data_IF_709874266675
#
_entry.id   IF_709874266675
#
_cell.length_a   1.000
_cell.length_b   1.000
_cell.length_c   1.000
_cell.angle_alpha   90.00
_cell.angle_beta   90.00
_cell.angle_gamma   90.00
#
_symmetry.space_group_name_H-M   'P 1'
#
loop_
_entity.id
_entity.type
_entity.pdbx_description
1 polymer ?
#
# COMPACT_ATOMS: atom_id res chain seq x y z
N UNK A 1 -12.04 12.74 -7.29
CA UNK A 1 -12.57 12.85 -6.02
C UNK A 1 -13.69 13.95 -5.76
N UNK A 2 -12.10 15.41 -6.44
CA UNK A 2 -12.37 16.13 -6.07
C UNK A 2 -11.99 17.12 -7.66
N UNK A 3 -12.60 18.64 -8.37
CA UNK A 3 -12.36 19.20 -9.50
C UNK A 3 -11.07 19.13 -9.26
N UNK A 4 -9.99 18.94 -10.50
CA UNK A 4 -8.37 19.03 -10.51
C UNK A 4 -7.90 21.01 -10.07
N UNK A 5 -8.73 21.99 -10.21
CA UNK A 5 -8.09 23.31 -10.01
C UNK A 5 -8.50 23.41 -8.68
N UNK A 6 -9.08 22.77 -7.47
CA UNK A 6 -9.81 22.69 -6.15
C UNK A 6 -8.62 22.17 -5.36
N UNK A 7 -7.82 20.41 -6.37
CA UNK A 7 -7.40 20.00 -5.66
C UNK A 7 -5.57 20.40 -6.00
N UNK A 8 -5.53 20.97 -7.11
CA UNK A 8 -4.71 21.89 -6.99
C UNK A 8 -3.84 22.95 -5.87
N UNK A 9 -4.96 23.79 -5.71
CA UNK A 9 -4.61 24.92 -5.25
C UNK A 9 -4.98 24.86 -3.36
N UNK A 10 -6.32 24.81 -3.33
CA UNK A 10 -7.05 25.23 -1.91
C UNK A 10 -6.47 23.85 -0.89
N UNK A 11 -6.34 22.62 -1.50
CA UNK A 11 -6.15 21.46 -0.61
C UNK A 11 -4.86 20.88 -0.74
N UNK A 12 -4.08 21.57 -1.78
CA UNK A 12 -2.39 21.21 -2.23
C UNK A 12 -1.57 21.75 -0.69
N UNK A 13 -1.02 21.17 -0.03
CA UNK A 13 0.23 21.60 0.80
C UNK A 13 1.47 22.30 0.00
N UNK A 14 0.70 23.40 -0.89
CA UNK A 14 1.76 24.05 -2.08
C UNK A 14 3.06 24.44 -0.71
N UNK A 15 4.33 24.45 -1.44
CA UNK A 15 5.36 25.07 -0.75
C UNK A 15 5.40 26.51 -0.80
N UNK A 16 5.72 27.05 0.23
CA UNK A 16 5.32 28.73 -0.13
C UNK A 16 4.16 29.44 0.61
N UNK A 17 3.10 29.09 0.92
CA UNK A 17 2.11 30.05 1.45
C UNK A 17 1.16 29.14 3.16
N UNK A 18 0.92 29.47 3.61
CA UNK A 18 0.40 29.25 4.79
C UNK A 18 -0.66 28.73 4.69
N UNK A 19 -1.27 27.50 4.48
CA UNK A 19 -2.50 26.14 4.64
C UNK A 19 -3.02 26.09 5.24
N UNK A 20 -4.88 25.60 5.06
CA UNK A 20 -4.87 25.31 6.35
C UNK A 20 -4.58 23.92 6.48
N UNK A 21 -4.43 23.54 7.65
CA UNK A 21 -4.56 21.74 7.87
C UNK A 21 -5.26 21.07 9.44
N UNK A 22 -5.37 20.13 9.19
CA UNK A 22 -5.68 19.57 10.48
C UNK A 22 -4.39 18.89 10.70
N UNK A 23 -3.98 19.12 12.39
CA UNK A 23 -2.46 18.71 12.74
C UNK A 23 -2.75 17.85 13.38
N UNK A 24 -1.76 16.77 13.40
CA UNK A 24 -1.83 15.43 14.60
C UNK A 24 -0.38 15.67 15.09
N UNK A 25 -0.22 15.90 16.64
CA UNK A 25 0.84 15.74 17.35
C UNK A 25 0.77 14.57 18.36
N UNK A 26 1.99 14.05 18.16
CA UNK A 26 2.48 12.75 19.29
C UNK A 26 4.27 12.75 19.70
N UNK A 27 4.14 12.27 20.91
CA UNK A 27 5.47 11.99 21.32
C UNK A 27 5.45 10.14 21.07
N UNK A 28 6.63 9.51 20.85
CA UNK A 28 7.00 8.18 20.70
C UNK A 28 7.66 8.07 21.73
N UNK A 29 7.30 7.56 22.99
CA UNK A 29 8.47 6.99 24.45
C UNK A 29 9.34 5.74 23.47
N UNK A 30 10.06 6.09 24.72
CA UNK A 30 11.33 4.76 24.24
C UNK A 30 11.18 3.51 24.21
N UNK A 31 10.09 2.77 24.61
CA UNK A 31 9.26 1.35 23.71
C UNK A 31 8.88 1.49 22.44
N UNK A 32 8.65 2.68 21.96
CA UNK A 32 7.88 2.82 20.87
C UNK A 32 6.05 3.18 20.92
N UNK A 33 5.99 3.23 21.75
CA UNK A 33 4.52 3.72 21.82
C UNK A 33 4.16 4.97 21.86
N UNK A 34 3.12 5.52 21.62
CA UNK A 34 2.24 6.77 21.58
C UNK A 34 1.81 6.99 23.06
N UNK A 35 2.22 8.11 23.39
CA UNK A 35 1.42 8.71 24.89
C UNK A 35 0.23 8.95 24.75
N UNK A 36 -0.32 9.53 25.97
CA UNK A 36 -2.24 9.98 26.12
C UNK A 36 -2.07 11.48 25.77
N UNK A 37 -0.72 12.22 25.72
CA UNK A 37 -0.62 14.02 25.33
C UNK A 37 -0.61 14.30 24.01
N UNK A 38 -1.34 13.11 23.41
CA UNK A 38 -1.43 13.54 21.97
C UNK A 38 -2.05 15.16 21.50
N UNK A 39 -2.03 15.08 20.82
CA UNK A 39 -2.83 16.81 20.07
C UNK A 39 -3.43 16.35 18.65
N UNK A 40 -4.66 16.82 18.36
CA UNK A 40 -5.41 17.37 17.27
C UNK A 40 -5.93 18.60 17.55
N UNK A 41 -5.76 19.57 16.14
CA UNK A 41 -6.14 20.85 15.88
C UNK A 41 -5.93 20.97 14.42
N UNK A 42 -6.61 22.29 14.30
CA UNK A 42 -6.50 22.79 12.88
C UNK A 42 -5.39 24.34 12.86
N UNK A 43 -4.70 24.13 11.95
CA UNK A 43 -3.11 24.67 12.27
C UNK A 43 -3.27 25.48 10.81
N UNK A 44 -2.24 26.43 10.78
CA UNK A 44 -2.01 26.67 9.73
C UNK A 44 -0.26 26.44 9.37
N UNK A 45 -0.05 26.03 8.39
CA UNK A 45 1.40 25.03 7.96
C UNK A 45 1.80 25.70 7.03
N UNK A 46 2.98 25.65 6.95
CA UNK A 46 3.85 26.19 5.68
C UNK A 46 4.86 24.76 5.28
N UNK A 47 4.79 24.11 4.16
CA UNK A 47 5.35 23.21 3.81
C UNK A 47 6.76 23.73 2.80
N UNK A 48 7.42 22.05 2.71
CA UNK A 48 8.48 22.58 1.35
C UNK A 48 8.64 21.21 0.51
N UNK A 49 8.42 21.14 -0.45
CA UNK A 49 8.13 19.93 -1.27
C UNK A 49 9.58 19.23 -1.36
N UNK A 50 9.88 18.22 -0.82
CA UNK A 50 10.73 17.15 -0.72
C UNK A 50 10.48 15.71 -1.54
N UNK A 51 11.54 14.78 -2.13
CA UNK A 51 10.63 13.59 -2.57
C UNK A 51 11.82 12.38 -1.71
N UNK A 52 11.14 11.48 -2.17
CA UNK A 52 11.81 9.69 -1.35
C UNK A 52 13.23 9.83 -1.33
N UNK A 53 13.48 10.11 -2.65
CA UNK A 53 14.68 9.93 -3.16
C UNK A 53 15.31 11.27 -2.95
N UNK A 54 15.36 12.32 -2.41
CA UNK A 54 16.02 13.30 -1.86
C UNK A 54 15.99 13.16 -0.49
N UNK A 55 15.23 12.36 0.52
CA UNK A 55 15.26 12.23 1.81
C UNK A 55 15.72 10.54 1.96
N UNK A 56 15.97 9.71 1.39
CA UNK A 56 16.94 8.78 1.01
C UNK A 56 18.47 9.40 0.55
N UNK A 57 19.05 9.98 -0.40
CA UNK A 57 20.14 10.74 -0.21
C UNK A 57 20.39 11.79 1.02
N UNK A 58 19.40 12.39 1.23
CA UNK A 58 20.05 13.54 2.73
C UNK A 58 20.19 12.11 3.69
N UNK A 59 19.79 11.18 4.05
CA UNK A 59 20.18 9.85 5.16
C UNK A 59 21.34 9.51 4.64
N UNK A 60 21.55 9.03 3.84
CA UNK A 60 23.30 8.60 3.11
C UNK A 60 23.81 9.50 3.45
N UNK A 61 23.84 10.87 2.95
CA UNK A 61 25.20 11.89 2.70
C UNK A 61 25.39 12.33 4.36
N UNK A 62 25.18 12.00 5.40
CA UNK A 62 25.13 11.95 6.50
C UNK A 62 26.07 13.61 7.05
N UNK A 63 25.24 14.54 6.44
CA UNK A 63 26.47 15.49 5.99
C UNK A 63 26.11 16.57 7.36
N UNK A 64 25.40 16.45 8.57
CA UNK A 64 25.20 16.47 10.07
C UNK A 64 24.42 18.16 9.66
N UNK A 65 23.48 18.50 8.78
CA UNK A 65 22.91 19.89 8.63
C UNK A 65 21.69 19.39 9.44
N UNK A 66 21.31 20.34 9.62
CA UNK A 66 19.56 20.53 10.44
C UNK A 66 18.45 19.50 9.85
N UNK A 67 18.42 19.52 8.32
CA UNK A 67 17.66 18.84 7.67
C UNK A 67 17.58 17.39 7.90
N UNK A 68 19.19 16.85 8.15
CA UNK A 68 19.55 15.30 8.46
C UNK A 68 19.05 14.84 9.43
N UNK A 69 19.65 15.83 10.59
CA UNK A 69 18.81 15.62 12.42
C UNK A 69 17.61 15.82 12.09
N UNK A 70 17.42 16.40 11.67
CA UNK A 70 15.45 16.05 11.75
C UNK A 70 15.01 15.06 11.05
N UNK A 71 15.38 14.58 10.24
CA UNK A 71 14.69 13.05 9.39
C UNK A 71 15.51 11.87 10.17
N UNK A 72 16.81 12.22 10.47
CA UNK A 72 17.68 11.34 11.63
C UNK A 72 16.84 11.04 12.62
N UNK A 73 16.24 11.53 13.39
CA UNK A 73 15.57 11.68 14.67
C UNK A 73 14.33 11.36 14.37
N UNK A 74 13.67 11.20 13.43
CA UNK A 74 12.55 11.07 13.10
C UNK A 74 11.95 9.40 12.61
N UNK A 75 13.75 9.07 11.60
CA UNK A 75 13.82 7.82 11.00
C UNK A 75 14.18 6.96 12.65
N UNK A 76 14.67 7.49 13.71
CA UNK A 76 14.91 6.50 14.52
C UNK A 76 13.76 6.55 15.49
N UNK A 77 12.70 7.40 15.90
CA UNK A 77 11.61 7.19 16.32
C UNK A 77 10.58 6.25 15.62
N UNK A 78 10.79 6.16 13.93
CA UNK A 78 9.99 5.32 13.09
C UNK A 78 10.32 3.98 13.48
N UNK A 79 11.53 4.24 13.65
CA UNK A 79 12.14 2.42 13.74
C UNK A 79 11.97 1.43 15.33
N UNK A 80 12.01 2.84 15.94
CA UNK A 80 11.69 2.24 17.32
C UNK A 80 10.33 2.00 17.33
N UNK A 81 8.95 2.89 16.97
CA UNK A 81 7.52 2.25 16.93
C UNK A 81 7.04 1.32 15.93
N UNK A 82 8.03 0.79 14.96
CA UNK A 82 7.61 -0.02 14.13
C UNK A 82 7.83 -1.32 14.59
N UNK A 83 8.96 -0.94 15.69
CA UNK A 83 9.90 -2.47 16.46
C UNK A 83 8.96 -2.86 17.31
N UNK A 84 7.89 -2.12 17.86
CA UNK A 84 6.77 -2.42 18.96
C UNK A 84 5.56 -2.52 18.51
N UNK A 85 5.05 -2.26 17.18
CA UNK A 85 3.94 -3.13 16.26
C UNK A 85 4.36 -3.68 16.27
N UNK A 86 5.26 -4.59 15.08
CA UNK A 86 5.80 -5.74 14.67
C UNK A 86 5.53 -6.86 16.40
N UNK A 87 5.98 -6.42 17.29
CA UNK A 87 6.23 -6.63 18.96
C UNK A 87 4.61 -7.40 19.19
N UNK A 88 3.35 -6.23 18.41
CA UNK A 88 2.15 -6.33 18.76
C UNK A 88 1.55 -7.10 17.83
N UNK A 89 2.67 -8.07 16.75
CA UNK A 89 1.92 -8.96 15.96
C UNK A 89 1.39 -8.19 14.82
N UNK A 90 2.39 -7.14 14.46
CA UNK A 90 2.14 -6.51 13.16
C UNK A 90 2.96 -7.41 12.01
N UNK A 91 2.38 -7.28 11.04
CA UNK A 91 2.77 -8.16 9.61
C UNK A 91 3.50 -7.25 8.30
N UNK A 92 4.75 -7.00 8.17
CA UNK A 92 5.39 -6.33 6.84
C UNK A 92 5.59 -7.43 6.31
N UNK A 93 5.09 -6.88 5.16
CA UNK A 93 5.91 -7.85 3.92
C UNK A 93 6.31 -6.87 2.58
N UNK A 94 7.55 -6.78 2.67
CA UNK A 94 8.22 -6.10 1.64
C UNK A 94 7.37 -6.62 0.05
N UNK A 95 6.75 -5.68 -0.70
CA UNK A 95 6.13 -5.34 -1.72
C UNK A 95 6.30 -4.84 -2.77
N UNK A 96 7.19 -4.87 -3.81
CA UNK A 96 7.20 -3.80 -4.91
C UNK A 96 6.32 -3.55 -5.57
N UNK A 97 5.82 -2.47 -5.87
CA UNK A 97 4.55 -1.95 -6.65
C UNK A 97 4.76 -1.53 -7.89
N UNK A 98 4.86 -2.18 -9.17
CA UNK A 98 4.41 -1.40 -10.49
C UNK A 98 4.21 -0.54 -10.87
N UNK A 99 4.31 0.62 -10.77
CA UNK A 99 4.41 1.96 -11.73
C UNK A 99 4.02 2.03 -13.42
N UNK A 100 2.46 1.50 -13.87
CA UNK A 100 2.15 1.74 -15.09
C UNK A 100 2.01 2.84 -15.67
N UNK A 101 2.65 3.35 -16.44
CA UNK A 101 2.61 4.56 -17.81
C UNK A 101 2.47 4.42 -18.61
N UNK A 102 1.18 4.79 -19.62
CA UNK A 102 0.78 4.89 -20.64
C UNK A 102 1.36 6.10 -21.49
N UNK A 103 1.52 6.05 -22.78
CA UNK A 103 1.75 7.46 -23.30
C UNK A 103 1.75 7.07 -24.77
N UNK A 104 0.94 8.31 -25.40
CA UNK A 104 0.09 7.98 -26.92
C UNK A 104 -1.08 7.11 -26.82
N UNK A 105 -2.06 7.10 -25.48
CA UNK A 105 -3.56 6.22 -25.58
C UNK A 105 -4.22 5.93 -26.80
N UNK A 106 -4.10 7.37 -27.85
CA UNK A 106 -4.61 8.19 -28.53
C UNK A 106 -4.48 7.51 -29.91
N UNK A 107 -2.96 6.95 -30.19
CA UNK A 107 -2.43 7.00 -31.22
C UNK A 107 -2.46 5.02 -31.56
N UNK A 108 -2.31 4.82 -32.75
CA UNK A 108 -2.09 3.11 -32.91
C UNK A 108 -1.60 2.72 -32.13
N UNK A 109 0.24 3.15 -31.98
CA UNK A 109 0.63 1.92 -30.84
C UNK A 109 0.95 3.10 -29.44
N UNK A 110 0.56 2.51 -28.30
CA UNK A 110 0.33 3.34 -27.46
C UNK A 110 2.20 2.62 -26.59
N UNK A 111 2.90 3.42 -26.41
CA UNK A 111 3.64 3.23 -25.33
C UNK A 111 3.48 3.19 -24.05
N UNK A 112 3.79 1.87 -23.90
CA UNK A 112 3.62 1.51 -22.29
C UNK A 112 4.99 1.27 -21.76
N UNK A 113 5.14 2.11 -20.57
CA UNK A 113 6.56 1.64 -19.67
C UNK A 113 5.81 1.04 -18.31
N UNK A 114 6.47 0.46 -17.63
CA UNK A 114 6.33 0.07 -16.17
C UNK A 114 7.61 -0.12 -15.52
N UNK A 115 7.30 1.23 -14.76
CA UNK A 115 8.41 1.59 -13.56
C UNK A 115 8.51 0.99 -12.11
N UNK A 116 9.23 -0.76 -12.08
CA UNK A 116 9.10 -1.02 -10.34
C UNK A 116 9.82 -0.03 -9.59
N UNK A 117 8.84 -0.02 -8.41
CA UNK A 117 9.46 1.13 -7.50
C UNK A 117 9.26 0.12 -6.10
N UNK A 118 10.37 0.15 -5.70
CA UNK A 118 11.03 0.08 -4.40
C UNK A 118 10.06 0.72 -3.34
N UNK A 119 9.83 0.21 -1.97
CA UNK A 119 8.76 0.64 -1.41
C UNK A 119 9.18 0.73 0.61
N UNK A 120 10.49 -0.01 0.41
CA UNK A 120 11.42 -0.61 1.60
C UNK A 120 12.27 0.76 1.81
N UNK A 121 12.49 1.68 1.42
CA UNK A 121 13.66 2.89 1.64
C UNK A 121 13.29 3.26 2.75
N UNK A 122 14.41 4.03 3.04
CA UNK A 122 13.99 4.73 4.59
C UNK A 122 13.12 5.69 4.86
N UNK A 123 12.95 6.37 3.70
CA UNK A 123 12.29 7.71 3.35
C UNK A 123 10.70 7.11 3.55
N UNK A 124 10.37 6.10 2.58
CA UNK A 124 9.41 5.10 2.46
C UNK A 124 8.87 4.82 4.08
N UNK A 125 9.51 4.07 4.55
CA UNK A 125 9.06 3.74 5.71
C UNK A 125 9.28 4.97 6.96
N UNK A 126 9.43 5.85 7.17
CA UNK A 126 8.97 6.86 7.45
C UNK A 126 8.09 7.36 7.57
N UNK A 127 7.43 7.98 6.34
CA UNK A 127 6.50 8.22 5.69
C UNK A 127 4.83 7.55 6.02
N UNK A 128 5.45 5.65 5.80
CA UNK A 128 4.39 4.71 6.41
C UNK A 128 4.01 4.46 8.14
N UNK A 129 5.50 4.68 9.13
CA UNK A 129 5.07 4.86 10.27
C UNK A 129 4.25 6.09 10.52
N UNK A 130 4.84 6.87 9.94
CA UNK A 130 4.09 8.37 11.00
C UNK A 130 2.49 8.14 9.94
N UNK A 131 2.02 7.69 8.85
CA UNK A 131 0.64 8.26 8.40
C UNK A 131 0.23 6.68 9.38
N UNK A 132 0.82 5.64 9.75
CA UNK A 132 -0.29 4.84 10.60
C UNK A 132 -0.39 5.05 12.07
N UNK A 133 0.14 6.05 12.98
CA UNK A 133 0.84 6.46 13.87
C UNK A 133 -0.62 7.97 14.32
N UNK A 134 -0.23 8.53 12.70
CA UNK A 134 -1.26 9.38 12.68
C UNK A 134 -2.95 8.71 12.58
N UNK A 135 -2.82 7.88 11.62
CA UNK A 135 -4.21 7.11 12.03
C UNK A 135 -4.71 6.38 13.01
N UNK A 136 -3.65 6.02 13.91
CA UNK A 136 -3.88 5.45 15.79
C UNK A 136 -4.67 6.57 16.55
N UNK A 137 -3.80 7.80 16.26
CA UNK A 137 -3.91 8.63 17.38
C UNK A 137 -5.54 9.19 17.05
N UNK A 138 -5.92 9.17 15.85
CA UNK A 138 -7.09 9.46 15.78
C UNK A 138 -8.36 8.89 16.08
N UNK A 139 -7.93 6.99 15.30
CA UNK A 139 -8.60 6.11 16.22
C UNK A 139 -8.76 6.61 17.63
N UNK A 140 -7.94 6.69 18.26
CA UNK A 140 -7.87 6.90 19.85
C UNK A 140 -8.41 7.83 20.09
N UNK A 141 -8.65 8.96 19.35
CA UNK A 141 -9.27 10.23 19.95
C UNK A 141 -10.52 10.08 19.43
N UNK A 142 -11.06 9.91 18.39
CA UNK A 142 -11.94 9.18 17.99
C UNK A 142 -13.11 8.41 18.84
N UNK A 143 -12.71 7.25 19.26
CA UNK A 143 -13.01 6.28 20.07
C UNK A 143 -13.16 7.01 21.62
N UNK A 144 -12.43 7.97 22.40
CA UNK A 144 -12.47 8.40 23.66
C UNK A 144 -13.33 9.33 23.86
N UNK A 145 -13.81 10.25 22.72
CA UNK A 145 -15.19 11.14 22.44
C UNK A 145 -16.07 10.93 21.51
N UNK A 146 -16.29 9.27 21.26
CA UNK A 146 -17.33 8.50 20.90
C UNK A 146 -17.85 9.48 19.25
N UNK A 147 -16.64 9.79 18.55
CA UNK A 147 -16.72 10.23 17.06
C UNK A 147 -17.02 8.93 16.57
N UNK A 148 -18.08 8.87 15.74
CA UNK A 148 -18.25 7.64 14.57
C UNK A 148 -17.53 8.50 13.73
N UNK A 149 -16.60 7.23 13.46
CA UNK A 149 -15.87 7.71 11.77
C UNK A 149 -15.79 6.41 11.32
N UNK A 150 -14.41 5.83 9.93
CA UNK A 150 -14.38 4.71 10.01
C UNK A 150 -13.11 4.13 10.50
N UNK A 151 -13.67 3.38 11.47
CA UNK A 151 -12.42 2.76 11.95
C UNK A 151 -12.15 1.35 11.11
N UNK A 152 -11.25 0.75 10.79
CA UNK A 152 -10.32 0.02 10.02
C UNK A 152 -10.04 -1.47 11.21
N UNK A 153 -10.62 -2.67 10.98
CA UNK A 153 -10.42 -3.70 11.51
C UNK A 153 -9.89 -4.72 10.55
N UNK A 154 -8.93 -5.45 11.49
CA UNK A 154 -8.23 -6.92 10.61
C UNK A 154 -8.51 -7.88 11.79
N UNK A 155 -9.62 -9.26 11.39
CA UNK A 155 -9.30 -10.25 12.03
C UNK A 155 -7.53 -10.87 11.75
N UNK A 156 -7.58 -11.51 13.06
CA UNK A 156 -6.15 -12.55 13.01
C UNK A 156 -5.99 -13.37 11.77
N UNK A 157 -4.57 -13.76 10.95
CA UNK A 157 -4.67 -14.48 10.02
C UNK A 157 -5.05 -15.53 10.59
N UNK A 158 -5.12 -16.30 9.06
CA UNK A 158 -5.52 -17.83 9.15
C UNK A 158 -4.37 -18.61 9.95
N UNK A 159 -4.56 -19.88 10.32
CA UNK A 159 -4.03 -21.25 10.38
C UNK A 159 -3.22 -20.95 9.35
N UNK A 160 -2.15 -22.16 9.29
CA UNK A 160 -1.91 -22.25 7.88
C UNK A 160 -2.08 -23.65 7.79
N UNK A 161 -2.55 -24.03 6.65
CA UNK A 161 -2.89 -25.25 6.15
C UNK A 161 -2.30 -26.26 6.75
N UNK A 162 -2.63 -28.17 7.30
CA UNK A 162 -1.46 -29.25 7.61
C UNK A 162 -0.94 -29.49 5.89
N UNK A 163 -0.02 -28.92 5.80
CA UNK A 163 1.56 -29.18 4.73
C UNK A 163 1.67 -28.12 4.11
N UNK A 164 0.78 -26.99 5.05
CA UNK A 164 1.91 -25.23 4.56
C UNK A 164 2.94 -24.85 5.39
N UNK A 165 4.34 -25.27 4.63
CA UNK A 165 5.56 -25.41 5.58
C UNK A 165 6.02 -24.01 4.98
N UNK A 166 5.36 -22.69 5.08
CA UNK A 166 5.73 -21.50 4.71
C UNK A 166 7.00 -21.09 5.50
N UNK A 167 7.39 -22.12 6.41
CA UNK A 167 8.52 -21.51 7.02
C UNK A 167 10.28 -21.92 6.22
N UNK A 168 9.70 -23.10 5.02
CA UNK A 168 10.73 -23.74 4.33
C UNK A 168 10.54 -22.93 2.81
N UNK A 169 10.10 -22.20 2.51
CA UNK A 169 10.02 -21.28 1.51
C UNK A 169 10.87 -20.10 1.21
N UNK A 170 11.91 -20.15 0.43
CA UNK A 170 12.96 -18.74 0.30
C UNK A 170 12.18 -17.39 0.89
N UNK A 171 13.02 -16.45 1.50
CA UNK A 171 12.57 -15.06 1.52
C UNK A 171 12.49 -14.71 -0.35
N UNK A 172 11.31 -13.86 0.12
CA UNK A 172 11.37 -12.49 -0.96
C UNK A 172 9.80 -12.93 -1.77
N UNK A 173 9.74 -12.90 -2.88
CA UNK A 173 7.89 -13.39 -3.32
C UNK A 173 7.14 -13.92 -2.93
N UNK A 174 7.85 -15.10 -3.03
CA UNK A 174 7.20 -16.58 -2.59
C UNK A 174 6.55 -16.70 -1.35
N UNK A 175 7.47 -16.41 -0.62
CA UNK A 175 7.48 -16.42 1.35
C UNK A 175 6.13 -14.87 1.74
N UNK A 176 6.34 -14.12 1.20
CA UNK A 176 5.59 -12.81 0.48
C UNK A 176 3.98 -13.10 0.89
N UNK A 177 4.13 -13.44 -0.57
CA UNK A 177 2.83 -13.99 -1.13
C UNK A 177 2.27 -14.84 -0.51
N UNK A 178 2.73 -16.05 0.16
CA UNK A 178 2.29 -17.37 0.71
C UNK A 178 1.65 -16.49 2.08
N UNK A 179 2.48 -15.63 2.54
CA UNK A 179 2.14 -15.04 4.16
C UNK A 179 0.68 -14.31 3.85
N UNK A 180 0.34 -13.48 2.41
CA UNK A 180 -0.53 -13.06 2.19
C UNK A 180 -1.52 -13.42 2.26
N UNK A 181 -1.56 -14.72 1.98
CA UNK A 181 -2.89 -15.12 1.84
C UNK A 181 -3.41 -15.81 2.77
N UNK A 182 -2.83 -16.01 3.79
CA UNK A 182 -2.97 -16.64 5.45
C UNK A 182 -4.09 -15.03 5.75
N UNK A 183 -4.20 -13.81 5.70
CA UNK A 183 -4.17 -12.42 6.25
C UNK A 183 -5.63 -12.68 5.63
N UNK A 184 -6.56 -12.38 6.39
CA UNK A 184 -8.08 -11.65 6.23
C UNK A 184 -8.12 -10.60 5.64
N UNK A 185 -9.08 -10.19 4.89
CA UNK A 185 -9.19 -8.69 4.26
C UNK A 185 -9.30 -7.90 5.48
N UNK A 186 -9.41 -6.62 5.52
CA UNK A 186 -9.45 -5.73 6.39
C UNK A 186 -10.97 -5.08 5.87
N UNK A 187 -11.64 -5.08 6.84
CA UNK A 187 -13.13 -4.76 7.41
C UNK A 187 -12.72 -3.15 7.49
N UNK A 188 -14.13 -2.51 7.62
CA UNK A 188 -14.71 -0.81 8.13
C UNK A 188 -16.50 -0.87 8.50
N UNK A 189 -15.71 -0.62 9.70
CA UNK A 189 -17.08 -0.22 10.82
C UNK A 189 -17.24 1.11 11.69
N UNK A 190 -17.94 1.41 12.21
CA UNK A 190 -17.92 2.35 13.02
C UNK A 190 -18.08 2.31 14.27
N UNK A 191 -17.54 0.76 14.65
CA UNK A 191 -17.23 0.49 15.71
C UNK A 191 -15.38 0.18 15.99
N UNK A 192 -15.19 0.28 16.97
CA UNK A 192 -13.58 0.65 16.81
C UNK A 192 -13.20 -1.19 17.47
N UNK A 193 -12.20 -1.19 16.77
CA UNK A 193 -11.74 -3.11 16.82
C UNK A 193 -10.05 -3.37 15.99
N UNK A 194 -9.34 -3.93 16.92
CA UNK A 194 -8.10 -4.48 16.56
C UNK A 194 -8.01 -4.71 14.95
N UNK A 195 -6.81 -3.75 14.81
CA UNK A 195 -6.16 -4.30 13.16
C UNK A 195 -5.07 -5.42 13.20
N UNK A 196 -5.14 -6.89 13.55
CA UNK A 196 -4.09 -7.60 13.33
C UNK A 196 -3.06 -7.65 12.32
N UNK A 197 -3.21 -7.43 11.50
CA UNK A 197 -1.80 -6.95 10.10
C UNK A 197 -0.88 -5.82 10.56
N UNK A 198 -1.59 -4.73 11.39
CA UNK A 198 -0.64 -3.71 11.53
C UNK A 198 -0.48 -3.88 13.20
N UNK A 199 -0.68 -4.37 13.59
CA UNK A 199 -0.04 -4.43 15.38
C UNK A 199 -1.18 -3.43 16.15
N UNK A 200 -2.34 -2.48 15.94
CA UNK A 200 -2.68 -1.51 16.28
C UNK A 200 -4.35 -2.14 17.14
N UNK A 201 -4.23 -1.30 18.37
CA UNK A 201 -5.58 -2.00 18.78
C UNK A 201 -6.98 -0.93 18.27
N UNK A 202 -6.50 0.01 18.12
CA UNK A 202 -7.91 1.15 17.62
C UNK A 202 -6.70 1.71 16.24
N UNK A 203 -7.42 2.05 15.48
CA UNK A 203 -7.19 2.39 13.83
C UNK A 203 -8.29 3.20 12.82
N UNK A 204 -8.09 4.47 12.58
CA UNK A 204 -8.66 4.97 11.53
C UNK A 204 -7.88 5.94 10.52
N UNK A 205 -8.48 5.72 9.15
CA UNK A 205 -7.59 6.45 8.26
C UNK A 205 -8.37 7.93 8.08
N UNK A 206 -7.07 9.21 8.28
CA UNK A 206 -7.23 10.05 7.93
C UNK A 206 -6.55 10.53 7.76
N UNK A 207 -4.82 10.51 6.93
CA UNK A 207 -4.52 11.46 6.24
C UNK A 207 -4.38 10.91 4.53
N UNK A 208 -5.30 10.85 3.96
CA UNK A 208 -5.53 10.84 2.90
C UNK A 208 -6.87 11.37 2.06
N UNK A 209 -7.66 12.93 2.80
CA UNK A 209 -9.03 13.49 2.45
C UNK A 209 -9.15 14.00 0.96
N UNK A 210 -8.18 14.06 0.55
CA UNK A 210 -8.23 14.45 -1.25
C UNK A 210 -8.84 13.21 -1.94
N UNK A 211 -8.28 12.04 -1.50
CA UNK A 211 -8.29 10.93 -2.15
C UNK A 211 -9.01 9.60 -1.81
N UNK A 212 -9.33 10.02 -0.52
CA UNK A 212 -9.88 8.68 0.40
C UNK A 212 -11.60 9.46 1.20
N UNK A 213 -13.22 8.65 0.78
CA UNK A 213 -14.10 9.77 1.11
C UNK A 213 -14.10 9.40 2.64
N UNK A 214 -14.34 8.45 3.12
CA UNK A 214 -13.79 7.95 4.46
C UNK A 214 -12.97 8.71 5.48
N UNK A 215 -11.62 9.21 4.98
CA UNK A 215 -10.83 9.81 5.47
C UNK A 215 -11.34 11.66 5.58
N UNK A 216 -12.26 11.86 4.62
CA UNK A 216 -12.80 13.30 4.63
C UNK A 216 -14.24 13.34 5.20
N UNK A 217 -14.66 12.13 5.73
CA UNK A 217 -15.83 11.91 6.42
C UNK A 217 -15.27 12.05 7.98
N UNK A 218 -14.23 11.80 8.14
CA UNK A 218 -13.48 11.80 9.83
C UNK A 218 -12.88 12.59 9.57
N UNK A 219 -12.16 13.74 8.92
CA UNK A 219 -12.13 14.95 8.76
C UNK A 219 -13.16 16.54 9.10
N UNK A 220 -14.63 15.84 8.56
CA UNK A 220 -15.77 16.49 9.11
C UNK A 220 -16.25 16.34 10.17
N UNK A 221 -16.28 15.25 10.78
CA UNK A 221 -16.70 15.18 12.82
C UNK A 221 -15.31 15.31 13.29
N UNK A 222 -14.65 15.12 13.12
CA UNK A 222 -13.26 15.69 13.85
C UNK A 222 -12.84 16.89 14.06
N UNK A 223 -13.27 17.95 12.77
CA UNK A 223 -13.20 19.13 12.99
C UNK A 223 -14.40 19.92 13.73
N UNK A 224 -15.82 19.20 13.31
CA UNK A 224 -16.69 19.70 14.12
C UNK A 224 -17.04 19.54 15.24
N UNK A 225 -16.30 18.35 16.04
CA UNK A 225 -16.37 17.77 17.40
C UNK A 225 -14.81 19.08 17.99
N UNK A 226 -14.12 19.42 17.47
CA UNK A 226 -13.11 20.91 17.69
C UNK A 226 -13.61 22.08 17.94
N UNK A 227 -14.77 22.11 16.74
CA UNK A 227 -15.63 23.14 17.00
C UNK A 227 -16.48 23.49 18.12
N UNK A 228 -17.10 22.09 18.87
CA UNK A 228 -17.85 22.04 19.71
C UNK A 228 -19.16 22.12 19.03
N UNK A 229 -18.91 21.52 17.81
CA UNK A 229 -20.54 21.51 16.71
C UNK A 229 -21.36 20.51 17.13
N UNK A 230 -22.57 20.57 16.61
CA UNK A 230 -23.20 19.41 16.24
C UNK A 230 -22.36 18.61 15.48
N UNK A 231 -22.09 16.80 15.49
CA UNK A 231 -21.49 15.95 14.73
C UNK A 231 -22.24 16.08 13.38
N UNK A 232 -21.61 16.42 12.38
CA UNK A 232 -22.69 16.41 11.11
C UNK A 232 -23.01 15.14 10.82
N UNK A 233 -22.45 14.29 11.25
CA UNK A 233 -22.98 12.27 10.74
C UNK A 233 -23.15 11.80 12.23
N UNK A 234 -24.97 11.39 12.11
CA UNK A 234 -24.80 10.05 12.90
C UNK A 234 -24.23 8.58 13.23
N UNK A 235 -24.21 8.04 13.33
CA UNK A 235 -23.82 6.49 13.31
C UNK A 235 -24.69 5.66 12.67
N UNK A 236 -25.87 5.94 12.57
CA UNK A 236 -26.29 5.56 11.71
C UNK A 236 -26.10 5.27 9.88
N UNK A 237 -25.83 7.11 10.30
CA UNK A 237 -25.90 8.07 8.42
C UNK A 237 -24.38 7.25 8.43
N UNK A 238 -23.30 7.31 9.13
CA UNK A 238 -21.89 6.86 9.40
C UNK A 238 -21.80 5.73 8.63
N UNK A 239 -22.75 4.05 9.14
CA UNK A 239 -22.80 3.01 8.68
C UNK A 239 -23.39 2.78 7.14
N UNK A 240 -24.63 3.71 7.12
CA UNK A 240 -25.04 3.83 5.46
C UNK A 240 -23.73 4.47 4.42
N UNK A 241 -22.95 5.33 5.00
CA UNK A 241 -22.23 5.92 4.14
C UNK A 241 -20.48 4.82 3.95
N UNK A 242 -20.56 4.22 4.70
CA UNK A 242 -19.87 3.12 4.84
C UNK A 242 -19.81 1.40 3.86
N UNK A 243 -21.08 1.41 3.93
CA UNK A 243 -21.63 0.12 3.08
C UNK A 243 -21.54 0.76 1.52
N UNK A 244 -21.98 1.98 1.18
CA UNK A 244 -22.12 2.91 -0.21
C UNK A 244 -20.51 2.65 -0.92
N UNK A 245 -19.79 3.45 0.26
CA UNK A 245 -18.26 3.46 -0.41
C UNK A 245 -17.53 1.99 -0.68
N UNK A 246 -17.79 1.41 0.65
CA UNK A 246 -17.03 0.14 0.30
C UNK A 246 -17.63 -0.52 -0.76
N UNK A 247 -18.69 -0.84 -1.40
CA UNK A 247 -19.31 -1.47 -2.37
C UNK A 247 -18.66 -0.73 -3.71
N UNK A 248 -18.67 0.55 -3.76
CA UNK A 248 -18.03 1.32 -4.75
C UNK A 248 -16.13 1.55 -5.08
N UNK A 249 -15.72 0.96 -4.00
CA UNK A 249 -14.29 0.66 -3.83
C UNK A 249 -14.17 -0.26 -4.37
N UNK A 250 -14.82 -1.69 -4.13
CA UNK A 250 -14.57 -2.66 -4.51
C UNK A 250 -14.83 -3.07 -6.27
N UNK A 251 -15.80 -1.98 -6.56
CA UNK A 251 -15.93 -1.71 -8.11
C UNK A 251 -14.72 -1.11 -8.72
N UNK A 252 -14.04 0.04 -8.35
CA UNK A 252 -13.28 0.59 -9.18
C UNK A 252 -12.19 0.06 -8.87
N UNK A 253 -11.91 -0.64 -7.48
CA UNK A 253 -10.29 -2.04 -7.48
C UNK A 253 -10.60 -3.04 -8.76
N UNK A 254 -11.49 -3.45 -8.85
CA UNK A 254 -11.56 -4.69 -9.68
C UNK A 254 -11.82 -4.09 -11.44
N UNK A 255 -12.11 -2.82 -11.60
CA UNK A 255 -12.05 -1.98 -12.98
C UNK A 255 -10.00 -1.74 -13.09
N UNK A 256 -9.40 -1.24 -12.00
CA UNK A 256 -8.31 -0.40 -12.16
C UNK A 256 -7.21 -2.20 -12.22
N UNK A 257 -7.74 -3.37 -11.28
CA UNK A 257 -7.09 -4.71 -11.92
C UNK A 257 -7.14 -4.75 -13.07
N UNK A 258 -8.02 -4.88 -13.93
CA UNK A 258 -8.66 -5.50 -15.31
C UNK A 258 -7.74 -4.13 -16.44
N UNK A 259 -7.56 -3.07 -16.02
CA UNK A 259 -6.57 -2.28 -16.66
C UNK A 259 -5.22 -2.08 -16.84
N UNK A 260 -4.88 -3.06 -15.23
CA UNK A 260 -3.33 -3.30 -15.11
C UNK A 260 -3.27 -4.35 -15.98
N UNK A 261 -3.90 -5.06 -15.95
CA UNK A 261 -3.47 -6.23 -16.71
C UNK A 261 -3.35 -6.62 -18.14
N UNK A 262 -4.80 -5.76 -18.91
CA UNK A 262 -4.76 -5.05 -19.89
C UNK A 262 -3.11 -4.85 -20.40
N UNK A 263 -2.40 -3.81 -19.69
CA UNK A 263 -1.53 -2.68 -20.05
C UNK A 263 -0.88 -3.73 -19.95
N UNK A 264 -0.37 -4.60 -18.98
CA UNK A 264 1.12 -5.39 -19.00
C UNK A 264 0.75 -6.19 -19.43
N UNK A 265 -0.10 -6.86 -20.29
CA UNK A 265 -0.07 -7.87 -21.56
C UNK A 265 0.25 -6.87 -22.74
N UNK A 266 0.07 -5.84 -23.04
CA UNK A 266 -0.25 -5.03 -24.32
C UNK A 266 1.43 -4.80 -24.12
N UNK A 267 1.89 -4.79 -23.01
CA UNK A 267 3.76 -4.37 -22.67
C UNK A 267 4.33 -5.85 -23.21
N UNK A 268 3.73 -6.97 -22.48
CA UNK A 268 4.51 -8.47 -23.11
C UNK A 268 4.03 -8.71 -24.62
N UNK A 269 3.36 -8.30 -24.75
CA UNK A 269 3.10 -8.58 -26.53
C UNK A 269 4.05 -7.41 -27.46
N UNK A 270 4.13 -6.28 -26.86
CA UNK A 270 5.33 -5.45 -27.19
C UNK A 270 6.63 -6.11 -27.38
N UNK A 271 6.45 -6.59 -26.35
CA UNK A 271 8.30 -7.33 -25.91
C UNK A 271 8.18 -8.59 -26.85
N UNK A 272 7.52 -8.98 -26.91
CA UNK A 272 7.64 -10.15 -28.12
C UNK A 272 7.99 -9.85 -29.37
N UNK A 273 7.60 -8.25 -30.34
CA UNK A 273 7.65 -7.81 -31.39
C UNK A 273 9.25 -7.25 -31.53
N UNK A 274 9.08 -6.37 -30.11
CA UNK A 274 10.53 -6.18 -29.76
C UNK A 274 12.04 -7.35 -30.23
N UNK A 275 11.63 -8.53 -29.89
CA UNK A 275 12.50 -9.94 -29.74
C UNK A 275 12.96 -10.06 -28.42
N UNK A 276 12.28 -9.37 -27.73
CA UNK A 276 12.54 -9.52 -25.93
C UNK A 276 11.46 -10.64 -25.48
N UNK A 277 11.50 -11.78 -25.84
CA UNK A 277 10.26 -12.18 -25.36
C UNK A 277 10.63 -13.25 -24.24
N UNK A 278 11.96 -12.85 -23.35
CA UNK A 278 12.50 -13.78 -22.49
C UNK A 278 12.87 -12.97 -20.87
N UNK A 279 11.91 -13.54 -19.86
CA UNK A 279 11.89 -12.63 -18.82
C UNK A 279 12.10 -13.77 -17.84
N UNK A 280 12.60 -13.43 -16.75
CA UNK A 280 13.21 -14.04 -15.56
C UNK A 280 11.70 -13.67 -14.10
N UNK A 281 12.21 -14.40 -13.53
CA UNK A 281 11.20 -14.29 -12.45
C UNK A 281 11.29 -15.82 -11.37
N UNK A 282 10.29 -15.18 -10.53
CA UNK A 282 10.03 -16.61 -9.21
C UNK A 282 8.64 -17.34 -9.04
N UNK A 283 8.79 -18.51 -8.71
CA UNK A 283 7.56 -19.05 -8.75
C UNK A 283 6.95 -18.69 -7.59
N UNK A 284 5.45 -18.48 -7.33
CA UNK A 284 5.02 -18.04 -6.40
C UNK A 284 4.00 -18.96 -5.79
N UNK A 285 3.38 -19.70 -6.77
CA UNK A 285 1.93 -20.75 -6.85
C UNK A 285 2.20 -21.49 -7.42
N UNK A 286 0.96 -22.55 -7.28
CA UNK A 286 0.90 -23.62 -8.34
C UNK A 286 -1.02 -23.50 -8.60
N UNK A 287 -1.29 -23.81 -10.16
CA UNK A 287 -2.86 -23.51 -10.60
C UNK A 287 -2.87 -25.07 -10.85
N UNK A 288 -2.53 -25.81 -10.73
CA UNK A 288 -2.57 -27.73 -11.05
C UNK A 288 -1.67 -28.43 -9.73
N UNK A 289 -2.72 -29.31 -9.53
CA UNK A 289 -2.13 -30.54 -8.74
C UNK A 289 -0.36 -31.41 -9.10
N UNK A 290 -0.58 -31.42 -10.41
CA UNK A 290 0.79 -32.08 -10.66
C UNK A 290 1.78 -31.14 -10.69
N UNK A 291 1.60 -29.44 -10.45
CA UNK A 291 2.45 -28.27 -10.54
C UNK A 291 2.89 -27.91 -11.65
N UNK A 292 2.55 -28.57 -13.03
CA UNK A 292 3.18 -28.12 -14.28
C UNK A 292 2.44 -27.19 -14.91
N UNK A 293 1.37 -26.57 -14.16
CA UNK A 293 1.00 -24.83 -14.39
C UNK A 293 0.93 -24.38 -13.33
N UNK A 294 1.87 -23.64 -13.18
CA UNK A 294 2.83 -22.66 -12.09
C UNK A 294 2.05 -20.79 -11.98
N UNK A 295 2.30 -20.34 -11.33
CA UNK A 295 2.22 -18.57 -11.10
C UNK A 295 3.60 -18.04 -11.20
N UNK A 296 4.16 -17.38 -11.89
CA UNK A 296 5.14 -16.30 -11.71
C UNK A 296 5.56 -15.19 -11.48
N UNK A 297 5.95 -14.55 -10.65
CA UNK A 297 5.85 -13.32 -10.63
C UNK A 297 7.28 -13.03 -11.65
N UNK A 298 7.00 -11.88 -12.34
CA UNK A 298 8.36 -11.83 -13.16
C UNK A 298 8.78 -10.15 -12.72
N UNK A 299 10.71 -10.24 -13.05
CA UNK A 299 11.18 -9.38 -11.70
C UNK A 299 11.08 -7.97 -12.68
N UNK A 300 11.17 -7.80 -14.09
CA UNK A 300 10.80 -7.00 -15.10
C UNK A 300 9.58 -5.73 -14.57
N UNK A 301 8.52 -6.54 -14.24
CA UNK A 301 7.04 -6.17 -13.97
C UNK A 301 6.51 -6.21 -13.11
N UNK A 302 7.03 -6.55 -11.69
CA UNK A 302 6.59 -6.82 -10.54
C UNK A 302 4.71 -7.23 -10.96
N UNK A 303 4.73 -8.33 -11.44
CA UNK A 303 3.27 -8.74 -11.47
C UNK A 303 3.43 -10.43 -12.09
N UNK A 304 2.42 -11.09 -11.37
CA UNK A 304 2.18 -12.32 -12.02
C UNK A 304 1.69 -13.00 -12.74
N UNK A 305 2.01 -13.68 -13.18
CA UNK A 305 1.49 -14.47 -14.98
C UNK A 305 1.35 -15.83 -14.51
N UNK A 306 0.62 -16.59 -15.52
CA UNK A 306 0.27 -18.09 -15.68
C UNK A 306 1.65 -18.39 -16.39
N UNK A 307 2.31 -19.29 -15.65
CA UNK A 307 2.90 -20.09 -17.28
C UNK A 307 2.57 -21.73 -17.07
N UNK A 308 3.16 -22.43 -18.55
CA UNK A 308 3.73 -23.91 -18.75
C UNK A 308 4.97 -24.28 -18.05
N UNK A 309 5.22 -25.78 -16.94
CA UNK A 309 6.68 -26.03 -16.99
C UNK A 309 7.04 -26.61 -17.57
N UNK A 310 8.06 -27.87 -17.91
CA UNK A 310 7.69 -29.17 -18.03
C UNK A 310 8.31 -29.91 -17.11
N UNK A 311 8.34 -29.80 -15.96
CA UNK A 311 8.29 -30.41 -14.68
C UNK A 311 8.27 -29.51 -13.28
N UNK A 312 8.30 -29.55 -12.48
CA UNK A 312 7.56 -29.25 -11.33
C UNK A 312 8.48 -29.05 -10.74
N UNK A 313 8.50 -27.41 -10.43
CA UNK A 313 9.10 -26.43 -9.39
C UNK A 313 9.02 -26.05 -8.22
N UNK A 314 9.77 -26.28 -7.35
CA UNK A 314 9.66 -25.85 -6.10
C UNK A 314 9.13 -24.07 -6.06
N UNK A 315 8.13 -23.76 -5.00
CA UNK A 315 8.06 -22.35 -4.65
C UNK A 315 9.59 -21.55 -4.03
N UNK A 316 9.61 -20.36 -4.88
CA UNK A 316 10.65 -19.44 -4.21
C UNK A 316 11.80 -20.15 -5.80
N UNK A 317 11.88 -20.87 -6.53
CA UNK A 317 12.60 -21.42 -7.67
C UNK A 317 12.06 -20.10 -8.70
N UNK A 318 13.54 -19.42 -9.20
CA UNK A 318 14.03 -18.82 -10.05
C UNK A 318 13.78 -19.39 -11.37
N UNK A 319 13.19 -19.00 -12.62
CA UNK A 319 12.89 -19.15 -14.10
C UNK A 319 13.33 -18.22 -15.02
N UNK A 320 13.35 -18.44 -16.20
CA UNK A 320 13.48 -18.07 -17.19
C UNK A 320 12.65 -18.68 -18.07
N UNK A 321 11.26 -17.57 -18.15
CA UNK A 321 9.57 -17.73 -19.24
C UNK A 321 10.33 -17.40 -20.39
N UNK A 322 9.68 -17.58 -21.61
CA UNK A 322 9.47 -17.36 -22.52
C UNK A 322 7.87 -17.26 -23.00
N UNK A 323 7.43 -15.98 -23.61
CA UNK A 323 6.46 -15.37 -23.85
C UNK A 323 6.17 -15.75 -25.27
N UNK A 324 5.55 -16.54 -25.59
CA UNK A 324 5.21 -17.02 -26.70
C UNK A 324 3.61 -16.58 -27.59
N UNK A 325 3.40 -15.22 -27.10
CA UNK A 325 2.40 -14.65 -27.37
C UNK A 325 1.08 -14.14 -26.05
N UNK A 326 0.84 -12.73 -26.32
CA UNK A 326 0.13 -12.17 -25.58
C UNK A 326 -1.40 -10.81 -26.49
N UNK A 327 -2.31 -11.27 -25.88
CA UNK A 327 -3.26 -10.70 -26.36
C UNK A 327 -3.94 -10.18 -25.25
N UNK A 328 -3.75 -8.81 -25.26
CA UNK A 328 -4.63 -8.15 -24.10
C UNK A 328 -6.12 -7.90 -24.37
N UNK A 329 -6.87 -7.52 -25.44
CA UNK A 329 -8.15 -8.23 -25.85
C UNK A 329 -9.30 -8.88 -25.43
N UNK A 330 -8.30 -10.70 -25.79
CA UNK A 330 -8.42 -12.10 -25.22
C UNK A 330 -8.31 -11.74 -24.02
N UNK A 331 -7.69 -11.17 -23.11
CA UNK A 331 -7.02 -11.15 -21.23
C UNK A 331 -5.92 -12.66 -21.77
N UNK A 332 -5.47 -12.93 -22.75
CA UNK A 332 -4.70 -14.33 -22.89
C UNK A 332 -3.37 -13.83 -23.00
N UNK A 333 -2.76 -14.95 -22.00
CA UNK A 333 -0.91 -15.25 -22.46
C UNK A 333 -0.62 -16.14 -22.68
N UNK A 334 0.14 -16.59 -23.37
CA UNK A 334 0.93 -17.98 -23.75
C UNK A 334 2.54 -17.92 -23.33
N UNK A 335 3.03 -18.78 -22.00
CA UNK A 335 4.18 -18.53 -21.16
C UNK A 335 4.56 -19.90 -21.00
N UNK A 336 6.03 -20.05 -21.13
CA UNK A 336 6.54 -21.36 -21.22
C UNK A 336 7.61 -21.29 -19.95
N UNK A 337 8.31 -22.26 -19.50
CA UNK A 337 9.48 -22.34 -18.13
C UNK A 337 10.24 -22.71 -19.53
N UNK A 338 11.70 -22.24 -20.12
CA UNK A 338 12.44 -22.54 -20.59
C UNK A 338 13.93 -23.11 -19.72
N UNK A 339 13.97 -22.88 -18.62
CA UNK A 339 15.07 -23.22 -18.02
C UNK A 339 14.73 -22.74 -16.15
N UNK A 340 15.17 -23.24 -15.15
CA UNK A 340 15.26 -22.83 -14.33
C UNK A 340 17.01 -22.61 -13.62
N UNK A 341 16.48 -21.29 -13.01
CA UNK A 341 18.02 -20.60 -13.03
C UNK A 341 18.55 -20.85 -11.17
N UNK A 342 19.88 -20.82 -11.70
CA UNK A 342 20.66 -21.25 -10.24
C UNK A 342 20.62 -20.49 -9.20
#
# INVERSE_FOLDING_TARGET
MFPMPIVESMFSLLAMEATEALSIGFQVDEEGRIDEGYEICTSLVSTQRITYDDVDALLESADGGQAYRDFHDLDVACRRRRAWRTGQGAFTVELENPKLRVEGFDGENPKVSIKVTRMDTLAWNIVEEMMLAAGEVAGRFSEKNRIPVAFRSQLPPKEPSEGEQISSIPEGWAKSLALLKLMRPSEMDVRPSRHCGIGLDVYSQVTSPIRRATDLLAHFQIKAFLRGDKLPFSTAKMEKYLMDITKRVKEIRGIENRTKRYWTLERLRQDEEEGKNFHEGVVVGYRSEDKLIITVMLDSYATQIKARTPLALPLGARVLLEVLGADPRKNSLKAFVRKRLE
#
